data_IF_258656892691
#
_entry.id   IF_258656892691
#
_cell.length_a   1.000
_cell.length_b   1.000
_cell.length_c   1.000
_cell.angle_alpha   90.00
_cell.angle_beta   90.00
_cell.angle_gamma   90.00
#
_symmetry.space_group_name_H-M   'P 1'
#
loop_
_entity.id
_entity.type
_entity.pdbx_description
1 polymer ?
#
# COMPACT_ATOMS: atom_id res chain seq x y z
N UNK A 1 -10.79 8.76 -29.42
CA UNK A 1 -12.03 9.88 -29.41
C UNK A 1 -12.91 8.52 -28.52
N UNK A 2 -12.82 8.61 -27.22
CA UNK A 2 -13.98 8.47 -25.90
C UNK A 2 -12.86 8.89 -24.69
N UNK A 3 -12.77 10.29 -24.72
CA UNK A 3 -12.12 10.36 -23.57
C UNK A 3 -13.20 9.56 -22.07
N UNK A 4 -12.14 9.09 -21.37
CA UNK A 4 -12.90 8.49 -20.30
C UNK A 4 -12.79 9.44 -18.81
N UNK A 5 -13.67 10.64 -18.20
CA UNK A 5 -14.27 11.24 -17.31
C UNK A 5 -12.73 10.83 -16.09
N UNK A 6 -12.24 9.95 -15.86
CA UNK A 6 -11.69 9.90 -14.50
C UNK A 6 -10.03 10.50 -14.75
N UNK A 7 -9.36 10.09 -15.82
CA UNK A 7 -7.97 10.67 -16.44
C UNK A 7 -7.73 12.43 -15.89
N UNK A 8 -9.11 12.92 -15.89
CA UNK A 8 -9.02 14.79 -15.73
C UNK A 8 -9.42 14.43 -14.41
N UNK A 9 -9.68 13.40 -13.79
CA UNK A 9 -10.00 14.30 -12.25
C UNK A 9 -8.67 14.38 -11.17
N UNK A 10 -8.84 15.27 -10.26
CA UNK A 10 -7.63 16.25 -9.78
C UNK A 10 -6.54 14.71 -9.00
N UNK A 11 -5.45 14.61 -8.63
CA UNK A 11 -4.89 13.94 -7.94
C UNK A 11 -5.05 13.91 -6.61
N UNK A 12 -5.06 15.38 -6.48
CA UNK A 12 -5.36 15.89 -5.05
C UNK A 12 -7.01 15.11 -4.52
N UNK A 13 -7.30 15.31 -5.66
CA UNK A 13 -8.80 15.13 -4.51
C UNK A 13 -8.98 13.38 -4.39
N UNK A 14 -8.38 12.84 -5.75
CA UNK A 14 -8.13 11.72 -5.03
C UNK A 14 -7.86 11.20 -4.04
N UNK A 15 -6.32 11.65 -3.54
CA UNK A 15 -5.69 11.68 -2.17
C UNK A 15 -6.80 11.76 -1.09
N UNK A 16 -7.47 13.25 -1.19
CA UNK A 16 -8.32 13.96 -0.25
C UNK A 16 -8.92 12.31 0.48
N UNK A 17 -10.28 11.87 -0.80
CA UNK A 17 -10.89 10.45 -0.74
C UNK A 17 -10.41 10.08 -0.23
N UNK A 18 -9.08 8.96 -0.28
CA UNK A 18 -8.85 8.21 -0.12
C UNK A 18 -8.41 8.20 1.58
N UNK A 19 -7.60 9.51 1.98
CA UNK A 19 -7.39 10.35 3.27
C UNK A 19 -8.74 9.92 4.18
N UNK A 20 -10.04 10.68 3.75
CA UNK A 20 -11.47 10.55 4.29
C UNK A 20 -11.96 9.06 4.71
N UNK A 21 -11.67 8.36 3.08
CA UNK A 21 -11.79 6.84 3.72
C UNK A 21 -11.24 6.32 4.44
N UNK A 22 -10.07 6.41 4.72
CA UNK A 22 -8.90 5.87 5.80
C UNK A 22 -9.63 6.04 6.97
N UNK A 23 -9.91 7.82 7.02
CA UNK A 23 -10.54 8.16 8.63
C UNK A 23 -12.00 7.74 8.69
N UNK A 24 -12.88 7.29 7.86
CA UNK A 24 -13.80 7.19 8.19
C UNK A 24 -13.72 5.21 8.24
N UNK A 25 -12.96 4.65 7.99
CA UNK A 25 -12.61 2.99 8.00
C UNK A 25 -11.66 3.32 10.02
N UNK A 26 -11.36 3.73 10.18
CA UNK A 26 -10.86 4.66 11.38
C UNK A 26 -11.94 4.38 12.49
N UNK A 27 -12.66 5.12 12.07
CA UNK A 27 -14.05 5.74 12.92
C UNK A 27 -15.15 5.39 13.12
N UNK A 28 -15.69 3.86 12.38
CA UNK A 28 -16.60 2.89 12.18
C UNK A 28 -15.97 1.61 12.64
N UNK A 29 -16.85 1.36 13.46
CA UNK A 29 -16.55 -0.51 14.25
C UNK A 29 -17.28 -1.64 13.64
N UNK A 30 -17.67 -1.48 11.99
CA UNK A 30 -19.09 -2.24 11.96
C UNK A 30 -18.23 -3.16 10.43
N UNK A 31 -18.42 -4.38 10.44
CA UNK A 31 -18.19 -5.35 9.49
C UNK A 31 -18.26 -4.97 7.80
N UNK A 32 -20.07 -4.74 8.06
CA UNK A 32 -20.92 -4.00 6.85
C UNK A 32 -19.63 -2.85 6.22
N UNK A 33 -19.79 -1.71 6.93
CA UNK A 33 -19.18 -0.69 6.67
C UNK A 33 -17.72 -0.85 5.84
N UNK A 34 -17.02 -1.73 6.70
CA UNK A 34 -15.55 -2.01 5.95
C UNK A 34 -15.55 -2.51 4.78
N UNK A 35 -16.92 -3.47 4.64
CA UNK A 35 -17.44 -4.18 3.67
C UNK A 35 -17.85 -3.31 2.51
N UNK A 36 -18.59 -2.41 2.93
CA UNK A 36 -18.80 -1.29 1.73
C UNK A 36 -17.76 -0.51 1.11
N UNK A 37 -16.88 -0.33 2.19
CA UNK A 37 -15.86 0.85 1.81
C UNK A 37 -14.71 0.25 1.15
N UNK A 38 -14.49 -1.21 0.84
CA UNK A 38 -13.68 -2.74 0.06
C UNK A 38 -14.29 -2.40 -0.74
N UNK A 39 -15.78 -2.65 -1.03
CA UNK A 39 -16.26 -2.53 -2.51
C UNK A 39 -16.31 -1.28 -3.07
N UNK A 40 -15.93 -0.06 -2.96
CA UNK A 40 -15.72 0.91 -2.95
C UNK A 40 -14.63 1.51 -3.65
N UNK A 41 -13.65 0.15 -2.93
CA UNK A 41 -12.12 0.19 -3.10
C UNK A 41 -12.02 -0.11 -4.49
N UNK A 42 -12.65 -1.56 -4.16
CA UNK A 42 -12.62 -2.76 -5.86
C UNK A 42 -13.40 -1.63 -6.79
N UNK A 43 -14.75 -0.84 -6.62
CA UNK A 43 -15.32 -0.62 -8.16
C UNK A 43 -14.45 0.63 -8.47
N UNK A 44 -13.93 1.60 -7.60
CA UNK A 44 -12.82 2.47 -7.90
C UNK A 44 -11.68 2.09 -8.79
N UNK A 45 -11.26 0.57 -8.45
CA UNK A 45 -10.04 -0.09 -8.78
C UNK A 45 -10.55 -0.57 -10.50
N UNK A 46 -11.64 -0.90 -10.08
CA UNK A 46 -12.27 -1.50 -11.72
C UNK A 46 -12.75 -0.36 -12.47
N UNK A 47 -13.03 0.66 -12.28
CA UNK A 47 -13.38 1.84 -12.91
C UNK A 47 -11.82 2.52 -13.53
N UNK A 48 -10.52 2.26 -12.69
CA UNK A 48 -9.15 2.19 -13.64
C UNK A 48 -8.91 1.38 -14.24
N UNK A 49 -8.42 1.97 -15.67
CA UNK A 49 -8.08 1.43 -16.67
C UNK A 49 -6.63 1.11 -17.02
N UNK A 50 -6.01 1.34 -15.98
CA UNK A 50 -4.43 0.82 -16.07
C UNK A 50 -4.03 -0.30 -15.26
N UNK A 51 -5.06 -0.84 -14.72
CA UNK A 51 -4.52 -2.25 -13.86
C UNK A 51 -4.73 -3.49 -14.84
N UNK A 52 -3.73 -3.48 -14.83
CA UNK A 52 -3.30 -5.30 -15.65
C UNK A 52 -4.38 -5.97 -14.33
N UNK A 53 -5.19 -6.79 -14.90
CA UNK A 53 -5.97 -7.76 -13.68
C UNK A 53 -4.86 -8.65 -13.41
N UNK A 54 -3.99 -9.37 -14.38
CA UNK A 54 -2.87 -9.95 -14.05
C UNK A 54 -2.17 -9.83 -12.47
N UNK A 55 -1.96 -8.26 -12.96
CA UNK A 55 -0.51 -7.50 -11.79
C UNK A 55 -1.71 -7.01 -10.36
N UNK A 56 -3.03 -7.31 -10.40
CA UNK A 56 -3.70 -6.96 -9.42
C UNK A 56 -4.20 -8.13 -8.70
N UNK A 57 -4.05 -9.27 -9.46
CA UNK A 57 -4.11 -11.10 -9.01
C UNK A 57 -2.98 -11.07 -7.82
N UNK A 58 -1.55 -10.47 -8.79
CA UNK A 58 -0.51 -11.32 -8.11
C UNK A 58 -0.65 -10.17 -6.48
N UNK A 59 -0.84 -8.83 -6.09
CA UNK A 59 -0.90 -8.15 -5.28
C UNK A 59 -1.92 -8.50 -4.16
N UNK A 60 -2.96 -8.66 -4.63
CA UNK A 60 -4.56 -9.14 -3.80
C UNK A 60 -3.76 -10.49 -2.88
N UNK A 61 -2.95 -11.46 -4.19
CA UNK A 61 -2.72 -12.79 -3.44
C UNK A 61 -2.32 -13.10 -1.45
N UNK A 62 -0.80 -11.91 -1.73
CA UNK A 62 -0.27 -11.65 -0.73
C UNK A 62 -1.35 -11.33 0.50
N UNK A 63 -2.07 -10.24 0.43
CA UNK A 63 -3.19 -9.71 1.07
C UNK A 63 -3.73 -10.71 1.32
N UNK A 64 -4.30 -11.29 0.70
CA UNK A 64 -5.45 -12.24 1.09
C UNK A 64 -5.15 -13.02 2.19
N UNK A 65 -3.19 -13.50 2.15
CA UNK A 65 -2.76 -14.28 3.04
C UNK A 65 -2.56 -13.88 4.41
N UNK A 66 -2.66 -12.17 4.30
CA UNK A 66 -2.23 -11.51 5.28
C UNK A 66 -3.59 -11.60 6.39
N UNK A 67 -4.88 -11.07 5.43
CA UNK A 67 -5.89 -10.92 5.98
C UNK A 67 -6.49 -11.92 6.77
N UNK A 68 -6.12 -13.53 5.74
CA UNK A 68 -6.61 -14.94 6.49
C UNK A 68 -5.77 -14.93 7.49
N UNK A 69 -4.69 -14.65 7.77
CA UNK A 69 -3.73 -14.84 9.14
C UNK A 69 -4.43 -13.99 10.69
N UNK A 70 -5.06 -12.89 9.61
CA UNK A 70 -5.57 -11.78 10.99
C UNK A 70 -6.82 -12.22 11.28
N UNK A 71 -7.61 -13.32 10.19
CA UNK A 71 -8.72 -13.83 10.94
C UNK A 71 -8.83 -15.08 11.72
N UNK A 72 -7.95 -16.10 11.21
CA UNK A 72 -7.20 -17.09 12.30
C UNK A 72 -7.02 -16.17 13.75
N UNK A 73 -5.93 -14.89 13.77
CA UNK A 73 -5.96 -14.72 14.80
C UNK A 73 -7.08 -13.98 15.61
N UNK A 74 -8.40 -13.32 15.54
CA UNK A 74 -9.34 -13.03 15.80
C UNK A 74 -10.21 -14.36 15.86
N UNK A 75 -10.59 -15.37 15.33
CA UNK A 75 -10.92 -16.41 15.85
C UNK A 75 -10.58 -16.92 16.68
N UNK A 76 -9.35 -17.62 17.09
CA UNK A 76 -8.82 -18.28 18.01
C UNK A 76 -8.42 -17.08 19.60
N UNK A 77 -8.11 -16.03 19.10
CA UNK A 77 -8.22 -15.07 20.63
C UNK A 77 -9.00 -14.02 21.21
N UNK A 78 -10.18 -14.14 20.16
CA UNK A 78 -11.46 -13.87 20.92
C UNK A 78 -12.35 -14.12 22.59
N UNK A 79 -11.43 -15.29 22.71
CA UNK A 79 -12.20 -15.73 24.33
C UNK A 79 -10.69 -15.26 25.19
N UNK A 80 -9.81 -14.78 24.93
CA UNK A 80 -8.85 -14.55 26.03
C UNK A 80 -9.16 -13.43 26.89
N UNK A 81 -9.87 -12.52 26.52
CA UNK A 81 -10.54 -11.19 27.42
C UNK A 81 -10.78 -11.79 28.89
N UNK A 82 -11.42 -13.06 29.06
CA UNK A 82 -12.15 -13.67 29.79
C UNK A 82 -10.82 -14.66 30.30
N UNK A 83 -10.39 -15.37 29.65
CA UNK A 83 -9.38 -16.80 30.06
C UNK A 83 -7.65 -15.80 30.59
N UNK A 84 -7.72 -14.68 30.34
CA UNK A 84 -6.10 -14.50 31.51
C UNK A 84 -6.52 -14.22 32.95
N UNK A 85 -8.00 -14.07 32.93
CA UNK A 85 -7.94 -13.85 34.29
C UNK A 85 -8.66 -15.32 35.09
N UNK A 86 -8.83 -16.35 34.25
CA UNK A 86 -8.91 -18.23 35.32
C UNK A 86 -8.83 -19.12 34.72
N UNK A 87 -7.43 -19.29 35.52
CA UNK A 87 -6.44 -20.39 34.99
C UNK A 87 -7.33 -21.18 35.09
N UNK A 88 -8.29 -22.64 33.94
CA UNK A 88 -8.76 -23.27 33.70
C UNK A 88 -8.74 -23.63 32.41
N UNK A 89 -8.21 -25.27 32.04
CA UNK A 89 -8.40 -25.64 31.42
C UNK A 89 -10.37 -26.57 30.81
N UNK A 90 -10.23 -25.10 29.83
CA UNK A 90 -11.58 -25.58 28.80
C UNK A 90 -10.97 -24.86 27.60
N UNK A 91 -10.74 -25.19 26.73
CA UNK A 91 -10.93 -25.06 25.34
C UNK A 91 -12.23 -24.69 24.44
N UNK A 92 -12.23 -23.49 25.27
CA UNK A 92 -13.99 -23.22 25.54
C UNK A 92 -14.44 -23.17 23.52
N UNK A 93 -15.46 -23.89 22.86
CA UNK A 93 -15.97 -23.92 21.72
C UNK A 93 -16.11 -22.06 21.38
N UNK A 94 -15.56 -22.37 20.13
CA UNK A 94 -15.31 -20.71 19.72
C UNK A 94 -17.03 -20.35 19.30
N UNK A 95 -17.51 -19.42 20.18
CA UNK A 95 -18.67 -18.70 19.91
C UNK A 95 -19.79 -18.03 19.13
N UNK A 96 -20.44 -17.82 18.57
CA UNK A 96 -20.60 -17.32 17.22
C UNK A 96 -19.61 -15.84 17.12
N UNK A 97 -20.11 -15.27 19.01
CA UNK A 97 -18.91 -13.98 18.79
C UNK A 97 -17.76 -14.04 18.22
N UNK A 98 -17.05 -14.59 18.40
CA UNK A 98 -15.51 -14.83 17.58
C UNK A 98 -15.41 -15.52 16.59
N UNK A 99 -16.38 -15.59 15.95
CA UNK A 99 -16.12 -15.52 14.07
C UNK A 99 -16.58 -14.17 13.63
N UNK A 100 -17.75 -13.42 14.50
CA UNK A 100 -17.83 -11.61 13.86
C UNK A 100 -16.87 -11.14 14.45
N UNK A 101 -15.92 -11.12 15.66
CA UNK A 101 -14.50 -10.31 15.55
C UNK A 101 -13.53 -10.39 14.76
N UNK A 102 -13.22 -11.86 14.01
CA UNK A 102 -12.40 -12.67 13.07
C UNK A 102 -12.58 -11.51 11.99
N UNK A 103 -14.02 -11.50 11.81
CA UNK A 103 -14.07 -11.31 10.35
C UNK A 103 -14.43 -9.55 10.58
N UNK A 104 -14.84 -8.99 11.45
CA UNK A 104 -14.23 -7.50 11.63
C UNK A 104 -13.02 -7.09 11.56
N UNK A 105 -12.01 -7.92 12.15
CA UNK A 105 -10.51 -7.90 12.22
C UNK A 105 -9.91 -7.91 10.90
N UNK A 106 -10.45 -9.31 10.04
CA UNK A 106 -10.09 -9.20 8.31
C UNK A 106 -10.28 -8.60 7.66
N UNK A 107 -11.76 -8.07 7.69
CA UNK A 107 -12.51 -7.35 6.37
C UNK A 107 -11.67 -5.78 6.42
N UNK A 108 -11.62 -4.99 7.68
CA UNK A 108 -10.39 -4.12 7.97
C UNK A 108 -9.44 -3.79 7.56
N UNK A 109 -8.95 -4.58 7.80
CA UNK A 109 -7.12 -5.18 7.47
C UNK A 109 -7.32 -5.40 5.59
N UNK A 110 -8.16 -6.14 5.01
CA UNK A 110 -8.49 -5.81 3.70
C UNK A 110 -8.92 -4.58 3.23
N UNK A 111 -9.70 -4.20 3.52
CA UNK A 111 -10.24 -2.80 3.40
C UNK A 111 -9.21 -1.48 3.27
N UNK A 112 -7.90 -1.55 4.50
CA UNK A 112 -6.66 -0.73 4.55
C UNK A 112 -6.01 -0.78 2.89
N UNK A 113 -6.05 -2.31 2.85
CA UNK A 113 -4.93 -2.20 1.98
C UNK A 113 -5.28 -2.16 0.57
N UNK A 114 -6.64 -2.60 0.55
CA UNK A 114 -7.02 -2.53 -0.90
C UNK A 114 -7.16 -1.04 -1.33
N UNK A 115 -6.99 -0.08 -0.26
CA UNK A 115 -7.39 1.44 -0.90
C UNK A 115 -6.18 1.93 -1.00
N UNK A 116 -5.13 1.02 -0.30
CA UNK A 116 -3.69 1.41 0.18
C UNK A 116 -3.35 1.12 -1.75
N UNK A 117 -3.64 -0.07 -1.50
CA UNK A 117 -2.83 -0.51 -3.57
C UNK A 117 -3.82 0.44 -4.24
N UNK A 118 -4.46 0.43 -4.38
CA UNK A 118 -6.19 1.49 -5.31
C UNK A 118 -4.97 3.01 -5.70
N UNK A 119 -4.83 3.29 -4.55
CA UNK A 119 -4.35 4.50 -4.74
C UNK A 119 -2.78 4.78 -5.28
N UNK A 120 -1.96 3.40 -4.83
CA UNK A 120 -0.74 3.38 -5.43
C UNK A 120 -0.82 3.26 -6.98
N UNK A 121 -1.54 2.01 -7.39
CA UNK A 121 -1.62 1.55 -9.06
C UNK A 121 -2.33 2.93 -9.71
N UNK A 122 -2.77 3.96 -9.38
CA UNK A 122 -3.70 4.65 -10.00
C UNK A 122 -3.39 6.08 -9.60
N UNK A 123 -2.22 6.32 -9.21
CA UNK A 123 -1.88 7.89 -9.04
C UNK A 123 -0.55 7.68 -9.46
N UNK A 124 0.05 8.71 -10.44
CA UNK A 124 0.99 8.94 -10.75
C UNK A 124 1.91 9.61 -9.41
N UNK A 125 3.45 9.79 -9.09
CA UNK A 125 3.97 10.49 -8.27
C UNK A 125 4.27 12.14 -8.69
N UNK A 126 4.95 11.82 -10.10
CA UNK A 126 5.05 13.17 -10.49
C UNK A 126 3.44 14.24 -10.66
N UNK A 127 2.57 13.52 -11.22
CA UNK A 127 0.89 14.38 -11.18
C UNK A 127 0.33 14.03 -9.98
N UNK A 128 0.80 14.00 -8.82
CA UNK A 128 0.25 14.08 -7.25
C UNK A 128 1.53 15.25 -6.87
N UNK A 129 2.69 15.49 -7.40
CA UNK A 129 3.18 16.57 -6.79
C UNK A 129 3.17 17.81 -7.99
N UNK A 130 2.78 17.51 -8.85
CA UNK A 130 2.05 19.17 -9.42
C UNK A 130 0.73 19.18 -8.93
N UNK A 131 0.11 18.86 -8.88
CA UNK A 131 -1.21 18.44 -8.31
C UNK A 131 -1.27 19.62 -7.06
N UNK A 132 -0.52 18.66 -6.25
CA UNK A 132 -0.27 19.47 -4.79
C UNK A 132 0.25 20.63 -4.73
N UNK A 133 1.11 20.99 -5.65
CA UNK A 133 1.63 22.58 -5.68
C UNK A 133 0.58 23.54 -6.24
N UNK A 134 -0.35 22.96 -7.03
CA UNK A 134 -1.41 23.82 -7.66
C UNK A 134 -2.69 24.02 -6.52
N UNK A 135 -3.08 23.07 -6.08
CA UNK A 135 -4.32 23.14 -5.28
C UNK A 135 -4.17 23.36 -3.79
N UNK A 136 -2.70 22.73 -3.01
CA UNK A 136 -2.88 23.01 -1.85
C UNK A 136 -1.95 24.00 -1.44
N UNK A 137 -1.19 24.99 -2.47
CA UNK A 137 -0.97 26.15 -2.56
C UNK A 137 0.88 26.15 -1.68
N UNK A 138 1.15 24.68 -1.90
CA UNK A 138 2.13 23.90 -1.49
C UNK A 138 3.44 25.02 -1.78
N UNK A 139 4.59 25.56 -1.20
CA UNK A 139 5.67 26.57 -1.46
C UNK A 139 6.71 25.75 -2.73
N UNK A 140 6.68 27.23 -3.89
CA UNK A 140 7.66 26.20 -4.91
C UNK A 140 8.24 25.47 -4.20
N UNK A 141 9.27 25.99 -3.67
CA UNK A 141 11.04 25.05 -3.43
C UNK A 141 10.65 23.62 -2.48
N UNK A 142 9.70 23.75 -1.96
CA UNK A 142 9.63 22.65 -1.37
C UNK A 142 8.49 21.02 -2.67
N UNK A 143 7.86 21.97 -3.59
CA UNK A 143 7.41 21.11 -4.55
C UNK A 143 8.47 20.75 -5.51
N UNK A 144 9.30 21.54 -5.84
CA UNK A 144 10.60 21.09 -6.79
C UNK A 144 11.28 20.60 -5.97
N UNK A 145 11.87 20.50 -4.72
CA UNK A 145 12.73 19.62 -4.01
C UNK A 145 12.51 18.36 -3.81
N UNK A 146 11.23 17.96 -3.74
CA UNK A 146 10.31 17.23 -3.68
C UNK A 146 10.17 16.09 -5.35
N UNK A 147 10.12 16.74 -6.10
CA UNK A 147 10.24 16.49 -7.96
C UNK A 147 11.76 15.64 -7.68
N UNK A 148 12.59 16.96 -7.79
CA UNK A 148 13.81 16.42 -8.17
C UNK A 148 14.11 15.55 -7.09
N UNK A 149 13.98 14.86 -5.87
CA UNK A 149 14.30 13.41 -5.03
C UNK A 149 13.81 12.42 -5.81
N UNK A 150 12.32 12.66 -6.49
CA UNK A 150 11.83 11.53 -7.36
C UNK A 150 12.55 11.45 -8.22
N UNK A 151 12.88 11.99 -9.05
CA UNK A 151 13.61 11.97 -10.51
C UNK A 151 14.89 11.61 -9.79
N UNK A 152 15.63 12.21 -8.90
CA UNK A 152 17.45 11.45 -8.47
C UNK A 152 17.05 9.54 -7.90
N UNK A 153 15.73 9.24 -7.77
CA UNK A 153 15.57 8.05 -7.33
C UNK A 153 15.74 6.97 -8.08
N UNK A 154 15.02 7.27 -9.78
CA UNK A 154 15.31 6.84 -10.62
C UNK A 154 16.83 6.97 -11.23
N UNK A 155 17.34 7.97 -11.03
CA UNK A 155 18.83 7.99 -11.88
C UNK A 155 19.57 7.31 -10.75
N UNK A 156 19.50 6.84 -9.48
CA UNK A 156 20.19 6.69 -8.43
C UNK A 156 20.03 4.95 -8.82
N UNK A 157 18.78 4.15 -9.32
CA UNK A 157 18.55 3.20 -9.76
C UNK A 157 19.36 2.96 -10.79
N UNK A 158 19.58 3.66 -11.86
CA UNK A 158 20.11 3.04 -13.14
C UNK A 158 21.68 3.11 -12.88
N UNK A 159 22.05 4.41 -11.86
CA UNK A 159 23.87 4.29 -11.89
C UNK A 159 24.35 2.72 -10.88
N UNK A 160 23.35 2.82 -9.71
CA UNK A 160 23.65 1.44 -9.13
C UNK A 160 23.42 -0.22 -10.05
N UNK A 161 22.82 0.18 -11.20
CA UNK A 161 23.14 -1.32 -12.16
C UNK A 161 24.26 -1.10 -13.27
N UNK A 162 24.48 0.26 -13.45
CA UNK A 162 25.73 0.26 -14.20
C UNK A 162 27.15 0.41 -13.26
N UNK A 163 26.83 0.21 -12.24
CA UNK A 163 28.46 -0.03 -11.07
C UNK A 163 28.38 -1.19 -10.75
N UNK A 164 27.52 -1.92 -10.45
CA UNK A 164 27.28 -3.45 -10.64
C UNK A 164 28.25 -3.84 -11.96
N UNK A 165 27.28 -3.44 -12.95
CA UNK A 165 27.87 -4.04 -14.68
C UNK A 165 29.53 -3.84 -14.76
N UNK A 166 30.02 -2.78 -14.23
CA UNK A 166 31.09 -1.93 -14.23
C UNK A 166 32.16 -3.52 -13.73
N UNK A 167 31.51 -3.42 -12.43
CA UNK A 167 32.57 -4.61 -10.74
C UNK A 167 32.40 -5.62 -11.85
N UNK A 168 31.32 -6.42 -12.31
CA UNK A 168 31.51 -7.81 -12.84
C UNK A 168 31.96 -7.95 -14.35
N UNK A 169 31.92 -6.83 -15.39
CA UNK A 169 33.48 -6.82 -16.02
C UNK A 169 34.80 -6.68 -15.64
N UNK A 170 34.98 -6.37 -14.06
CA UNK A 170 36.26 -5.97 -13.50
C UNK A 170 36.73 -8.14 -13.17
N UNK A 171 35.97 -8.71 -13.26
CA UNK A 171 35.81 -9.70 -12.56
C UNK A 171 35.74 -10.17 -11.04
N UNK A 172 34.86 -8.84 -10.47
CA UNK A 172 34.93 -8.93 -9.18
C UNK A 172 33.69 -9.63 -8.58
N UNK A 173 33.55 -10.47 -7.88
CA UNK A 173 32.11 -11.09 -7.54
C UNK A 173 31.44 -9.89 -6.26
N UNK A 174 29.79 -9.42 -7.47
CA UNK A 174 29.07 -8.88 -6.83
C UNK A 174 27.93 -9.73 -6.24
N UNK A 175 27.75 -9.68 -5.03
CA UNK A 175 26.41 -10.33 -4.41
C UNK A 175 25.09 -9.27 -4.24
N UNK A 176 24.10 -9.45 -4.12
CA UNK A 176 22.87 -9.27 -4.64
C UNK A 176 23.05 -8.10 -3.16
N UNK A 177 23.28 -8.08 -2.14
CA UNK A 177 23.77 -7.54 -1.10
C UNK A 177 25.49 -6.70 -0.43
N UNK A 178 26.25 -6.63 -1.87
CA UNK A 178 27.63 -6.44 -1.34
C UNK A 178 27.02 -4.37 -1.62
N UNK A 179 28.65 -3.73 -0.52
CA UNK A 179 28.55 -2.15 -0.77
C UNK A 179 29.68 -2.05 -1.76
N UNK A 180 30.32 -2.32 -2.35
CA UNK A 180 30.75 -2.38 -3.34
C UNK A 180 30.35 -1.06 -4.89
N UNK A 181 29.48 -1.80 -5.16
CA UNK A 181 28.43 -1.05 -6.24
C UNK A 181 28.22 -0.08 -5.50
N UNK A 182 27.73 0.23 -4.41
CA UNK A 182 26.69 1.68 -3.90
C UNK A 182 28.19 2.39 -3.34
N UNK A 183 29.13 2.03 -2.87
CA UNK A 183 30.66 3.22 -3.03
C UNK A 183 30.50 3.60 -4.39
N UNK A 184 31.04 2.89 -5.28
CA UNK A 184 31.34 3.36 -6.77
C UNK A 184 30.56 4.46 -7.05
N UNK A 185 29.27 4.32 -6.62
CA UNK A 185 28.13 4.69 -7.22
C UNK A 185 28.02 6.33 -6.56
N UNK A 186 28.33 6.21 -5.63
CA UNK A 186 28.25 7.17 -4.61
C UNK A 186 29.22 8.31 -5.23
N UNK A 187 30.71 7.79 -5.33
CA UNK A 187 31.64 9.04 -5.87
C UNK A 187 31.42 9.02 -7.37
N UNK A 188 30.49 8.46 -8.31
CA UNK A 188 30.29 9.08 -9.36
C UNK A 188 29.22 9.98 -9.52
N UNK A 189 28.45 10.05 -8.17
CA UNK A 189 27.25 11.45 -8.14
C UNK A 189 27.80 12.47 -7.26
N UNK A 190 29.06 12.41 -6.93
CA UNK A 190 29.01 13.89 -6.24
C UNK A 190 29.90 14.74 -6.98
#
# INVERSE_FOLDING_TARGET
MAEKMIDSINPTAKTVGIILGSISLGLTFEWRVNLAVSLLGILFLATSRRTEPARLMKVILPLAVISMSYFFTGWLFSSQGVQFASGASDLALPTGRDLVNGLNLSSRIFAFAMLGISYGMTTDSGELIASLIQQAKMPMKMGYAILTAVNLTSLIKTEHEQSRLALQVRNIPVKPLDSKPLFTMMVRMV
#
